data_IF_679326601571
#
_entry.id   IF_679326601571
#
_cell.length_a   1.000
_cell.length_b   1.000
_cell.length_c   1.000
_cell.angle_alpha   90.00
_cell.angle_beta   90.00
_cell.angle_gamma   90.00
#
_symmetry.space_group_name_H-M   'P 1'
#
loop_
_entity.id
_entity.type
_entity.pdbx_description
1 polymer ?
#
# COMPACT_ATOMS: atom_id res chain seq x y z
N UNK A 1 -6.14 17.98 12.99
CA UNK A 1 -7.47 17.11 13.22
C UNK A 1 -7.21 15.95 12.46
N UNK A 2 -6.28 14.73 13.03
CA UNK A 2 -6.10 13.10 12.58
C UNK A 2 -7.80 12.25 12.62
N UNK A 3 -8.33 12.07 11.28
CA UNK A 3 -9.17 11.63 11.98
C UNK A 3 -9.09 10.15 11.29
N UNK A 4 -9.17 9.85 12.69
CA UNK A 4 -8.61 7.56 13.26
C UNK A 4 -9.88 7.31 12.33
N UNK A 5 -9.49 6.64 11.31
CA UNK A 5 -10.24 6.25 10.58
C UNK A 5 -9.81 4.13 10.64
N UNK A 6 -10.85 3.36 10.72
CA UNK A 6 -10.36 2.28 11.09
C UNK A 6 -10.19 1.13 9.79
N UNK A 7 -8.72 0.72 9.93
CA UNK A 7 -8.53 -0.46 8.72
C UNK A 7 -10.16 -0.99 7.46
N UNK A 8 -10.86 -1.15 8.23
CA UNK A 8 -11.58 -2.19 7.25
C UNK A 8 -12.56 -1.05 6.80
N UNK A 9 -12.24 0.47 6.95
CA UNK A 9 -12.99 2.01 6.11
C UNK A 9 -12.12 2.13 5.13
N UNK A 10 -10.81 2.11 5.58
CA UNK A 10 -9.23 2.71 4.66
C UNK A 10 -9.64 1.57 3.48
N UNK A 11 -9.26 0.20 3.92
CA UNK A 11 -9.26 -0.96 3.11
C UNK A 11 -10.66 -1.02 1.88
N UNK A 12 -11.72 -0.44 2.32
CA UNK A 12 -12.90 -0.02 1.53
C UNK A 12 -12.90 0.97 0.58
N UNK A 13 -12.13 2.47 1.16
CA UNK A 13 -12.03 3.15 0.19
C UNK A 13 -11.07 3.20 -0.52
N UNK A 14 -10.42 2.73 -0.16
CA UNK A 14 -8.76 2.30 -1.36
C UNK A 14 -9.59 1.22 -2.31
N UNK A 15 -10.05 -0.08 -2.14
CA UNK A 15 -10.61 -0.74 -2.96
C UNK A 15 -11.15 -0.08 -4.11
N UNK A 16 -12.33 0.82 -3.46
CA UNK A 16 -13.50 1.35 -4.53
C UNK A 16 -12.26 3.05 -5.09
N UNK A 17 -11.35 3.15 -4.55
CA UNK A 17 -10.62 4.39 -5.31
C UNK A 17 -8.80 4.03 -5.15
N UNK A 18 -8.73 2.76 -6.03
CA UNK A 18 -7.39 2.39 -6.33
C UNK A 18 -6.36 3.98 -6.10
N UNK A 19 -6.21 4.67 -6.94
CA UNK A 19 -5.59 5.74 -7.16
C UNK A 19 -4.76 6.26 -5.78
N UNK A 20 -5.84 5.87 -4.71
CA UNK A 20 -5.23 6.67 -3.35
C UNK A 20 -4.08 6.10 -3.02
N UNK A 21 -3.94 4.86 -3.20
CA UNK A 21 -2.63 3.71 -2.82
C UNK A 21 -1.00 4.77 -3.46
N UNK A 22 -0.33 4.86 -2.47
CA UNK A 22 1.09 4.76 -3.60
C UNK A 22 1.83 3.65 -4.62
N UNK A 23 2.42 3.99 -5.05
CA UNK A 23 2.71 2.94 -6.67
C UNK A 23 4.05 3.32 -6.82
N UNK A 24 4.84 2.23 -7.01
CA UNK A 24 4.59 0.77 -7.14
C UNK A 24 4.55 -0.07 -5.93
N UNK A 25 3.76 -1.13 -5.93
CA UNK A 25 3.35 -2.11 -5.16
C UNK A 25 4.39 -3.49 -5.23
N UNK A 26 5.41 -4.09 -4.87
CA UNK A 26 5.48 -5.03 -5.10
C UNK A 26 5.27 -6.19 -4.49
N UNK A 27 4.94 -7.33 -4.77
CA UNK A 27 4.22 -8.45 -4.08
C UNK A 27 5.19 -9.77 -4.80
N UNK A 28 5.76 -10.58 -3.54
CA UNK A 28 6.69 -11.51 -3.78
C UNK A 28 6.67 -12.61 -2.58
N UNK A 29 6.54 -13.96 -2.98
CA UNK A 29 5.97 -14.58 -1.72
C UNK A 29 5.99 -14.50 -0.72
N UNK A 30 4.16 -13.84 -0.35
CA UNK A 30 4.07 -13.41 -0.02
C UNK A 30 3.75 -12.83 1.33
N UNK A 31 5.47 -11.64 0.45
CA UNK A 31 5.52 -10.38 1.24
C UNK A 31 4.92 -9.28 0.14
N UNK A 32 4.72 -7.95 1.04
CA UNK A 32 4.43 -6.82 0.25
C UNK A 32 4.67 -5.52 0.23
N UNK A 33 5.36 -4.70 -0.52
CA UNK A 33 6.22 -3.79 -0.13
C UNK A 33 5.77 -2.24 -1.12
N UNK A 34 5.98 -1.07 -0.68
CA UNK A 34 5.48 0.07 -0.99
C UNK A 34 7.03 0.45 -2.07
N UNK A 35 7.08 0.49 -2.92
CA UNK A 35 8.50 0.90 -3.86
C UNK A 35 8.90 2.50 -3.99
N UNK A 36 8.27 3.29 -2.69
CA UNK A 36 8.78 4.41 -3.14
C UNK A 36 9.50 4.57 -1.82
N UNK A 37 10.88 4.59 -2.13
CA UNK A 37 11.56 5.34 -2.78
C UNK A 37 11.75 3.89 -4.00
N UNK A 38 12.24 3.60 -5.43
CA UNK A 38 12.15 2.40 -6.24
C UNK A 38 12.55 1.09 -5.31
N UNK A 39 14.05 1.74 -4.93
CA UNK A 39 14.85 0.77 -4.36
C UNK A 39 14.48 -0.28 -3.41
N UNK A 40 13.13 0.20 -2.64
CA UNK A 40 12.37 -0.70 -1.52
C UNK A 40 11.75 -1.68 -2.67
N UNK A 41 11.13 -1.77 -3.59
CA UNK A 41 11.49 -3.15 -4.52
C UNK A 41 12.41 -4.05 -4.55
N UNK A 42 13.79 -3.94 -3.98
CA UNK A 42 14.68 -4.52 -3.91
C UNK A 42 15.05 -5.27 -2.82
N UNK A 43 14.15 -5.07 -1.98
CA UNK A 43 14.25 -5.41 -0.66
C UNK A 43 13.26 -6.82 -0.35
N UNK A 44 12.29 -7.42 -1.05
CA UNK A 44 11.09 -7.87 -1.46
C UNK A 44 11.68 -9.28 -1.51
N UNK A 45 13.02 -9.90 -1.19
CA UNK A 45 13.20 -11.16 -1.48
C UNK A 45 12.88 -11.83 0.00
#
# INVERSE_FOLDING_TARGET
>A
MAIESSSDTLIAHFAANPTLFERPIGVHEGKAVVGRPIENLLTIA
#
